data_IF_663670569346
#
_entry.id   IF_663670569346
#
_cell.length_a   1.000
_cell.length_b   1.000
_cell.length_c   1.000
_cell.angle_alpha   90.00
_cell.angle_beta   90.00
_cell.angle_gamma   90.00
#
_symmetry.space_group_name_H-M   'P 1'
#
loop_
_entity.id
_entity.type
_entity.pdbx_description
1 polymer ?
#
# COMPACT_ATOMS: atom_id res chain seq x y z
N UNK A 1 -10.81 -27.87 -1.21
CA UNK A 1 -9.99 -26.61 -0.58
C UNK A 1 -9.61 -25.64 -1.22
N UNK A 2 -11.62 -25.36 -1.66
CA UNK A 2 -11.24 -23.94 -2.69
C UNK A 2 -12.14 -22.82 -2.33
N UNK A 3 -12.76 -23.56 -0.79
CA UNK A 3 -13.33 -21.93 -0.24
C UNK A 3 -12.63 -21.14 0.62
N UNK A 4 -11.40 -21.03 0.77
CA UNK A 4 -10.32 -19.92 1.41
C UNK A 4 -10.39 -18.51 0.51
N UNK A 5 -10.65 -18.97 -0.96
CA UNK A 5 -10.24 -17.91 -1.61
C UNK A 5 -11.77 -17.54 -2.46
N UNK A 6 -12.64 -18.28 -1.82
CA UNK A 6 -14.29 -17.97 -2.80
C UNK A 6 -14.72 -16.73 -2.10
N UNK A 7 -15.40 -15.79 -2.77
CA UNK A 7 -15.67 -14.47 -2.54
C UNK A 7 -16.95 -14.66 -3.13
N UNK A 8 -17.82 -14.06 -2.61
CA UNK A 8 -19.26 -13.61 -3.20
C UNK A 8 -19.19 -12.83 -4.28
N UNK A 9 -19.44 -13.26 -5.33
CA UNK A 9 -18.89 -12.20 -7.03
C UNK A 9 -20.07 -11.17 -7.07
N UNK A 10 -20.95 -11.08 -6.46
CA UNK A 10 -22.33 -9.76 -6.16
C UNK A 10 -22.15 -8.93 -4.86
N UNK A 11 -21.04 -8.99 -4.00
CA UNK A 11 -20.88 -8.34 -3.17
C UNK A 11 -20.10 -7.22 -3.14
N UNK A 12 -21.20 -6.24 -3.66
CA UNK A 12 -20.99 -4.58 -3.75
C UNK A 12 -19.90 -3.49 -2.47
N UNK A 13 -20.27 -4.02 -1.76
CA UNK A 13 -19.70 -3.94 0.15
C UNK A 13 -18.28 -4.06 -0.18
N UNK A 14 -17.93 -5.21 -0.39
CA UNK A 14 -16.54 -5.46 -0.16
C UNK A 14 -16.08 -5.26 -1.40
N UNK A 15 -16.76 -4.55 -2.45
CA UNK A 15 -15.65 -4.33 -3.75
C UNK A 15 -15.37 -3.00 -3.64
N UNK A 16 -16.31 -2.16 -2.97
CA UNK A 16 -16.02 -0.53 -2.60
C UNK A 16 -15.15 -0.66 -1.57
N UNK A 17 -14.95 -1.32 -0.24
CA UNK A 17 -13.87 -1.54 0.66
C UNK A 17 -12.86 -1.53 -0.19
N UNK A 18 -12.38 -2.81 -0.88
CA UNK A 18 -11.54 -2.93 -1.64
C UNK A 18 -10.79 -1.74 -2.79
N UNK A 19 -11.75 -1.34 -3.20
CA UNK A 19 -11.19 0.52 -4.18
C UNK A 19 -11.20 1.23 -3.12
N UNK A 20 -11.52 1.80 -2.55
CA UNK A 20 -10.77 2.45 -1.60
C UNK A 20 -9.82 2.48 -0.60
N UNK A 21 -9.61 1.10 -0.29
CA UNK A 21 -7.84 0.55 0.46
C UNK A 21 -7.08 0.71 -0.61
N UNK A 22 -7.41 -0.16 -1.45
CA UNK A 22 -6.61 0.37 -2.76
C UNK A 22 -6.03 1.65 -3.37
N UNK A 23 -6.74 2.36 -3.44
CA UNK A 23 -6.49 4.10 -3.88
C UNK A 23 -6.09 4.53 -2.85
N UNK A 24 -6.03 4.37 -1.33
CA UNK A 24 -5.48 4.84 -0.46
C UNK A 24 -3.78 4.20 -0.28
N UNK A 25 -3.70 2.85 -0.24
CA UNK A 25 -2.72 1.77 -0.06
C UNK A 25 -1.73 2.43 -1.30
N UNK A 26 -2.02 2.52 -2.74
CA UNK A 26 -1.28 2.92 -4.41
C UNK A 26 -0.63 4.65 -3.66
N UNK A 27 -1.59 5.16 -3.28
CA UNK A 27 -1.25 6.80 -3.25
C UNK A 27 -0.10 6.52 -2.16
N UNK A 28 0.05 6.34 -1.28
CA UNK A 28 0.97 5.92 -0.25
C UNK A 28 2.30 5.11 -0.98
N UNK A 29 1.77 4.11 -1.39
CA UNK A 29 3.22 3.58 -2.17
C UNK A 29 3.79 4.27 -2.86
N UNK A 30 3.00 5.09 -4.13
CA UNK A 30 3.56 5.78 -4.55
C UNK A 30 4.52 7.07 -4.24
N UNK A 31 3.89 7.72 -3.16
CA UNK A 31 5.10 8.39 -2.29
C UNK A 31 5.99 8.02 -1.81
N UNK A 32 6.08 6.82 -1.48
CA UNK A 32 7.25 6.50 -0.78
C UNK A 32 8.21 5.66 -1.62
N UNK A 33 7.87 4.90 -2.89
CA UNK A 33 8.26 4.41 -4.10
C UNK A 33 8.75 5.68 -5.01
N UNK A 34 8.13 5.80 -5.30
CA UNK A 34 8.01 7.02 -6.77
C UNK A 34 8.37 8.58 -5.99
N UNK A 35 8.30 9.06 -5.04
CA UNK A 35 8.28 10.38 -4.50
C UNK A 35 6.86 11.35 -5.03
N UNK A 36 5.56 10.70 -5.80
CA UNK A 36 4.67 11.08 -6.13
C UNK A 36 3.73 11.99 -5.09
N UNK A 37 3.30 13.08 -5.28
CA UNK A 37 2.49 13.49 -4.89
C UNK A 37 3.11 14.45 -3.58
N UNK A 38 4.28 15.14 -3.86
CA UNK A 38 5.47 15.39 -2.87
C UNK A 38 5.90 14.73 -1.38
N UNK A 39 5.75 13.17 -2.04
CA UNK A 39 6.63 12.13 -1.33
C UNK A 39 7.99 12.28 -1.08
N UNK A 40 8.65 11.52 -0.21
CA UNK A 40 9.99 11.60 0.24
C UNK A 40 10.84 10.52 -1.19
N UNK A 41 10.04 9.83 -2.11
CA UNK A 41 10.61 8.72 -2.88
C UNK A 41 11.63 7.33 -1.89
N UNK A 42 11.95 7.14 -2.98
CA UNK A 42 12.36 5.63 -2.29
C UNK A 42 13.96 5.75 -1.31
N UNK A 43 14.74 6.64 -1.72
CA UNK A 43 15.87 6.89 -0.87
C UNK A 43 15.64 7.78 0.62
N UNK A 44 14.89 8.45 -0.29
CA UNK A 44 14.56 9.54 1.38
C UNK A 44 13.14 8.82 2.47
N UNK A 45 12.72 7.79 1.92
CA UNK A 45 11.61 6.15 3.15
C UNK A 45 13.23 5.79 3.60
N UNK A 46 13.93 4.74 2.24
CA UNK A 46 15.15 4.45 2.54
C UNK A 46 15.68 4.81 4.14
N UNK A 47 16.13 5.94 3.96
CA UNK A 47 17.07 6.82 4.77
C UNK A 47 16.24 6.94 6.43
N UNK A 48 14.77 6.47 6.12
CA UNK A 48 14.30 6.73 7.36
C UNK A 48 14.28 5.43 8.25
N UNK A 49 14.04 4.46 6.88
CA UNK A 49 13.77 2.77 8.00
C UNK A 49 15.13 2.91 8.30
N UNK A 50 16.07 2.58 7.29
CA UNK A 50 17.52 2.36 8.42
C UNK A 50 18.29 3.35 9.21
N UNK A 51 18.10 4.85 9.01
CA UNK A 51 18.52 5.69 10.19
C UNK A 51 17.58 5.86 11.17
N UNK A 52 16.09 5.69 11.40
CA UNK A 52 15.12 6.53 12.34
C UNK A 52 14.76 5.25 13.17
N UNK A 53 14.36 4.08 12.30
CA UNK A 53 13.59 2.69 12.59
C UNK A 53 14.44 1.75 12.50
N UNK A 54 15.74 1.75 12.17
CA UNK A 54 16.96 0.93 12.59
C UNK A 54 16.88 -0.59 11.79
N UNK A 55 16.05 -0.40 10.88
CA UNK A 55 16.10 -1.45 9.81
C UNK A 55 17.11 -1.41 8.68
N UNK A 56 17.55 -2.74 8.78
CA UNK A 56 18.76 -3.08 8.01
C UNK A 56 18.34 -2.37 6.50
N UNK A 57 19.77 -1.78 5.76
CA UNK A 57 19.32 -1.62 4.09
C UNK A 57 19.45 -2.80 3.14
#
# INVERSE_FOLDING_TARGET
MNKLYSTNSANWSALIARLVLGIVVFAHGAQKLFGWFGGYGFEGTMAYMTGQAGLPY
#
